data_IF_218241950050
#
_entry.id   IF_218241950050
#
_cell.length_a   1.000
_cell.length_b   1.000
_cell.length_c   1.000
_cell.angle_alpha   90.00
_cell.angle_beta   90.00
_cell.angle_gamma   90.00
#
_symmetry.space_group_name_H-M   'P 1'
#
loop_
_entity.id
_entity.type
_entity.pdbx_description
1 polymer ?
#
# COMPACT_ATOMS: atom_id res chain seq x y z
N UNK A 1 -2.00 12.90 -24.51
CA UNK A 1 -2.14 13.12 -23.28
C UNK A 1 -0.61 11.68 -23.09
N UNK A 2 0.32 11.75 -22.69
CA UNK A 2 1.07 10.64 -21.95
C UNK A 2 1.28 9.67 -21.34
N UNK A 3 0.87 8.65 -21.54
CA UNK A 3 0.94 7.65 -20.34
C UNK A 3 1.64 7.39 -19.71
N UNK A 4 1.83 8.11 -18.45
CA UNK A 4 3.73 7.66 -17.40
C UNK A 4 3.63 6.89 -16.56
N UNK A 5 3.62 5.30 -16.75
CA UNK A 5 3.68 4.60 -15.53
C UNK A 5 4.64 4.69 -14.40
N UNK A 6 4.70 4.52 -13.29
CA UNK A 6 5.43 4.81 -12.33
C UNK A 6 5.35 3.19 -11.58
N UNK A 7 6.56 2.45 -11.45
CA UNK A 7 7.09 1.16 -10.99
C UNK A 7 7.46 1.27 -9.54
N UNK A 8 6.96 0.55 -8.59
CA UNK A 8 7.47 0.67 -6.72
C UNK A 8 8.23 -0.95 -7.35
N UNK A 9 9.88 -0.89 -6.78
CA UNK A 9 10.11 -2.43 -6.92
C UNK A 9 10.95 -2.43 -5.70
N UNK A 10 10.84 -3.78 -4.66
CA UNK A 10 11.23 -3.76 -3.98
C UNK A 10 12.37 -4.99 -3.99
N UNK A 11 13.67 -5.39 -4.09
CA UNK A 11 14.40 -6.21 -3.23
C UNK A 11 15.38 -6.40 -1.90
N UNK A 12 15.13 -7.54 -1.45
CA UNK A 12 15.81 -8.12 -0.41
C UNK A 12 17.42 -7.54 -0.70
N UNK A 13 18.20 -6.85 0.27
CA UNK A 13 19.63 -6.67 -0.15
C UNK A 13 20.29 -7.73 0.88
N UNK A 14 21.10 -8.58 0.74
CA UNK A 14 21.25 -9.73 1.77
C UNK A 14 22.99 -9.09 2.18
N UNK A 15 23.49 -8.25 1.34
CA UNK A 15 24.82 -7.52 2.08
C UNK A 15 24.67 -6.44 3.31
N UNK A 16 23.52 -5.97 3.10
CA UNK A 16 23.02 -4.89 4.23
C UNK A 16 22.03 -5.17 4.83
N UNK A 17 21.41 -6.61 4.91
CA UNK A 17 20.66 -7.01 5.90
C UNK A 17 19.01 -6.31 6.19
N UNK A 18 19.01 -5.66 4.47
CA UNK A 18 18.02 -5.02 4.44
C UNK A 18 16.93 -4.49 3.35
N UNK A 19 15.64 -3.89 3.08
CA UNK A 19 15.16 -4.14 1.73
C UNK A 19 15.12 -2.82 1.26
N UNK A 20 15.26 -2.96 0.18
CA UNK A 20 15.62 -1.82 -0.78
C UNK A 20 14.67 -1.32 -1.60
N UNK A 21 14.15 -0.20 -1.51
CA UNK A 21 13.22 0.01 -2.52
C UNK A 21 13.71 0.84 -3.85
N UNK A 22 13.32 0.88 -4.99
CA UNK A 22 13.43 1.67 -6.18
C UNK A 22 11.95 2.34 -7.09
N UNK A 23 11.91 3.52 -7.04
CA UNK A 23 10.87 3.95 -7.58
C UNK A 23 11.23 4.21 -9.23
N UNK A 24 10.73 3.85 -9.90
CA UNK A 24 10.98 3.87 -11.42
C UNK A 24 10.35 4.76 -12.39
N UNK A 25 10.49 5.63 -12.79
CA UNK A 25 9.11 5.76 -14.03
C UNK A 25 9.49 5.50 -15.46
N UNK A 26 8.44 5.04 -16.12
CA UNK A 26 8.90 4.29 -17.26
C UNK A 26 7.82 5.35 -18.73
N UNK A 27 8.48 5.84 -19.33
CA UNK A 27 7.98 6.66 -20.46
C UNK A 27 8.01 5.74 -21.12
N UNK A 28 6.86 6.10 -22.28
CA UNK A 28 6.42 5.14 -23.61
C UNK A 28 7.25 4.94 -24.35
N UNK A 29 8.18 5.55 -24.85
CA UNK A 29 9.79 5.50 -25.98
C UNK A 29 10.33 4.61 -24.98
N UNK A 30 10.18 3.77 -23.96
CA UNK A 30 10.98 2.67 -23.18
C UNK A 30 11.67 3.37 -22.72
N UNK A 31 12.02 4.79 -22.42
CA UNK A 31 13.23 5.61 -21.32
C UNK A 31 12.84 4.89 -19.88
N UNK A 32 13.85 4.79 -19.25
CA UNK A 32 13.33 4.08 -17.69
C UNK A 32 14.42 5.51 -16.73
N UNK A 33 13.41 6.49 -15.88
CA UNK A 33 14.14 7.11 -15.22
C UNK A 33 14.04 6.57 -13.61
N UNK A 34 14.78 6.19 -13.09
CA UNK A 34 15.17 5.93 -11.42
C UNK A 34 15.33 7.10 -9.91
N UNK A 35 14.20 7.44 -9.31
CA UNK A 35 14.53 8.40 -8.17
C UNK A 35 15.99 7.92 -7.46
N UNK A 36 16.56 8.88 -7.40
CA UNK A 36 17.57 8.79 -6.95
C UNK A 36 17.28 8.80 -5.22
N UNK A 37 18.21 7.79 -4.43
CA UNK A 37 18.24 7.70 -3.09
C UNK A 37 17.96 9.09 -2.39
N UNK A 38 16.97 8.78 -1.67
CA UNK A 38 16.32 10.01 -0.78
C UNK A 38 17.06 9.60 0.88
N UNK A 39 17.80 10.52 1.14
CA UNK A 39 18.67 10.59 2.58
C UNK A 39 17.36 11.09 3.48
N UNK A 40 17.01 10.26 4.14
CA UNK A 40 16.16 10.67 5.39
C UNK A 40 16.89 10.54 6.99
N UNK A 41 16.77 11.85 7.30
CA UNK A 41 17.25 12.64 8.50
C UNK A 41 16.05 12.79 9.72
N UNK A 42 16.29 11.98 10.53
CA UNK A 42 14.76 11.82 11.67
C UNK A 42 15.61 13.16 12.90
N UNK A 43 14.61 13.89 12.63
CA UNK A 43 14.38 14.82 13.24
C UNK A 43 13.57 14.88 14.75
N UNK A 44 14.15 14.98 15.74
CA UNK A 44 13.78 14.67 17.25
C UNK A 44 12.85 14.90 18.06
N UNK A 45 12.64 16.27 17.04
CA UNK A 45 11.54 17.68 18.03
C UNK A 45 10.73 17.94 17.38
N UNK A 46 9.50 17.18 17.12
CA UNK A 46 8.38 18.20 17.25
C UNK A 46 7.80 19.08 18.40
N UNK A 47 7.28 20.02 18.02
CA UNK A 47 7.05 21.22 19.60
C UNK A 47 5.17 20.86 19.47
N UNK A 48 4.86 20.45 20.37
CA UNK A 48 3.87 20.31 20.97
C UNK A 48 2.57 21.62 20.47
N UNK A 49 2.28 21.74 19.04
CA UNK A 49 0.94 22.91 18.52
C UNK A 49 1.84 23.17 17.50
N UNK A 50 2.71 22.63 16.62
CA UNK A 50 3.25 22.79 15.15
C UNK A 50 2.48 21.95 14.35
N UNK A 51 1.67 22.72 13.45
CA UNK A 51 1.15 22.25 12.62
C UNK A 51 1.25 21.13 12.05
N UNK A 52 1.12 19.62 11.31
CA UNK A 52 1.53 18.60 10.81
C UNK A 52 2.97 18.78 9.81
N UNK A 53 3.98 17.90 9.91
CA UNK A 53 5.19 18.17 9.19
C UNK A 53 4.44 18.16 7.48
N UNK A 54 5.29 18.84 6.81
CA UNK A 54 5.79 19.13 5.71
C UNK A 54 5.60 17.48 5.20
N UNK A 55 5.36 17.25 3.96
CA UNK A 55 4.88 15.64 3.72
C UNK A 55 6.26 14.90 2.61
N UNK A 56 6.95 14.51 2.82
CA UNK A 56 8.30 13.86 2.46
C UNK A 56 7.87 13.40 1.24
N UNK A 57 6.77 13.00 0.51
CA UNK A 57 6.80 12.33 -0.46
C UNK A 57 4.78 13.30 -0.40
N UNK A 58 4.75 13.68 -1.97
CA UNK A 58 3.24 14.09 -2.37
C UNK A 58 2.95 13.78 -3.69
N UNK A 59 1.74 12.81 -3.90
CA UNK A 59 1.70 12.25 -4.78
C UNK A 59 0.09 13.01 -5.14
N UNK A 60 -0.26 12.99 -6.34
CA UNK A 60 -2.24 12.99 -6.76
C UNK A 60 -2.68 11.73 -6.49
N UNK A 61 -3.80 11.56 -6.61
CA UNK A 61 -4.74 10.66 -6.52
C UNK A 61 -4.56 9.57 -7.14
N UNK A 62 -4.13 9.73 -8.31
CA UNK A 62 -4.01 8.41 -9.00
C UNK A 62 -2.78 7.83 -9.03
N UNK A 63 -1.50 8.59 -8.59
CA UNK A 63 -0.01 8.69 -8.65
C UNK A 63 0.06 7.30 -7.23
N UNK A 64 -0.61 8.15 -6.45
CA UNK A 64 -0.77 7.44 -5.01
C UNK A 64 -1.15 6.03 -5.19
N UNK A 65 -2.24 5.80 -5.62
CA UNK A 65 -2.53 4.50 -5.73
C UNK A 65 -1.74 3.64 -6.82
N UNK A 66 -1.23 4.00 -7.70
CA UNK A 66 0.02 3.26 -8.19
C UNK A 66 0.98 2.93 -7.52
N UNK A 67 1.40 3.83 -6.49
CA UNK A 67 2.60 4.19 -5.93
C UNK A 67 2.41 3.30 -4.82
N UNK A 68 1.05 3.48 -3.78
CA UNK A 68 0.90 2.03 -2.76
C UNK A 68 0.54 0.27 -3.81
N UNK A 69 0.06 0.32 -4.87
CA UNK A 69 0.10 -0.79 -4.97
C UNK A 69 1.24 -1.34 -5.38
N UNK A 70 2.09 -0.68 -6.55
CA UNK A 70 3.60 -1.32 -6.50
C UNK A 70 4.43 -1.12 -5.25
N UNK A 71 4.02 -1.16 -4.24
CA UNK A 71 4.82 -1.06 -3.13
C UNK A 71 3.97 -2.55 -2.59
N UNK A 72 3.04 -2.60 -2.20
CA UNK A 72 2.36 -4.15 -1.75
C UNK A 72 2.83 -5.03 -2.76
N UNK A 73 2.44 -4.72 -3.77
CA UNK A 73 3.07 -5.70 -4.68
C UNK A 73 4.64 -6.11 -4.59
N UNK A 74 5.47 -5.33 -4.56
CA UNK A 74 6.97 -5.67 -4.09
C UNK A 74 7.03 -6.28 -2.91
N UNK A 75 6.41 -5.96 -1.60
CA UNK A 75 6.38 -6.64 -0.15
C UNK A 75 6.16 -8.12 -0.44
N UNK A 76 4.61 -7.44 -1.19
CA UNK A 76 4.59 -9.88 -1.18
C UNK A 76 5.36 -10.38 -2.20
N UNK A 77 6.33 -9.58 -3.34
CA UNK A 77 7.30 -10.37 -3.99
C UNK A 77 8.54 -10.87 -2.87
N UNK A 78 8.87 -10.26 -1.66
CA UNK A 78 9.53 -10.35 -1.02
C UNK A 78 9.06 -11.36 0.33
N UNK A 79 8.01 -11.84 0.23
CA UNK A 79 7.49 -12.52 1.10
C UNK A 79 6.41 -12.22 2.35
N UNK A 80 6.93 -10.95 2.30
CA UNK A 80 5.99 -9.97 3.22
C UNK A 80 4.93 -10.01 2.61
N UNK A 81 4.09 -11.03 3.51
CA UNK A 81 2.53 -11.23 3.21
C UNK A 81 1.58 -10.05 4.31
N UNK A 82 0.97 -9.19 3.91
CA UNK A 82 -0.26 -8.85 4.74
C UNK A 82 -0.31 -10.14 5.69
N UNK A 83 -0.73 -9.94 6.59
CA UNK A 83 -1.19 -10.56 7.69
C UNK A 83 -2.75 -10.27 7.10
N UNK A 84 -3.70 -11.14 6.73
CA UNK A 84 -5.43 -11.46 6.29
C UNK A 84 -5.82 -10.17 6.91
N UNK A 85 -5.89 -9.26 5.90
CA UNK A 85 -6.52 -7.74 6.99
C UNK A 85 -7.69 -8.53 7.29
N UNK A 86 -7.64 -8.38 8.82
CA UNK A 86 -8.80 -8.52 9.55
C UNK A 86 -9.62 -7.70 9.56
N UNK A 87 -10.23 -7.57 8.16
CA UNK A 87 -11.55 -6.72 7.65
C UNK A 87 -12.48 -7.02 9.20
N UNK A 88 -12.58 -7.05 9.80
CA UNK A 88 -13.49 -6.51 11.29
C UNK A 88 -14.26 -5.30 10.32
N UNK A 89 -14.88 -6.06 9.08
CA UNK A 89 -16.27 -5.16 8.49
C UNK A 89 -16.86 -5.77 9.39
N UNK A 90 -17.62 -5.07 10.98
CA UNK A 90 -18.66 -5.90 11.41
C UNK A 90 -19.77 -5.96 10.65
N UNK A 91 -20.10 -5.30 9.48
CA UNK A 91 -20.98 -4.73 9.12
C UNK A 91 -20.88 -6.65 7.77
N UNK A 92 -20.31 -7.07 7.48
CA UNK A 92 -20.28 -8.27 6.56
C UNK A 92 -20.18 -9.40 7.67
N UNK A 93 -20.08 -9.23 8.67
CA UNK A 93 -20.18 -10.27 10.08
C UNK A 93 -21.16 -10.65 10.05
N UNK A 94 -22.16 -9.00 10.71
CA UNK A 94 -23.60 -8.93 11.22
C UNK A 94 -24.42 -9.10 9.58
N UNK A 95 -23.84 -8.75 8.71
CA UNK A 95 -24.92 -9.51 7.69
C UNK A 95 -24.34 -10.92 7.68
N UNK A 96 -23.71 -12.22 7.54
CA UNK A 96 -23.61 -13.12 7.54
C UNK A 96 -24.51 -13.71 8.97
N UNK A 97 -24.77 -13.23 9.89
CA UNK A 97 -25.33 -13.56 11.09
C UNK A 97 -26.68 -13.60 10.37
N UNK A 98 -27.28 -12.62 9.97
CA UNK A 98 -28.43 -12.16 9.18
C UNK A 98 -29.05 -13.24 8.69
N UNK A 99 -28.22 -13.46 7.41
CA UNK A 99 -28.72 -14.42 6.45
C UNK A 99 -28.49 -15.65 6.87
N UNK A 100 -28.06 -16.15 7.58
CA UNK A 100 -28.25 -17.34 8.65
C UNK A 100 -29.71 -17.78 9.63
N UNK A 101 -30.00 -16.24 9.84
CA UNK A 101 -31.25 -16.11 10.94
C UNK A 101 -32.32 -16.46 9.61
N UNK A 102 -32.66 -15.56 8.54
CA UNK A 102 -33.72 -16.01 8.01
C UNK A 102 -33.97 -17.32 6.79
N UNK A 103 -32.36 -17.79 6.83
CA UNK A 103 -32.26 -19.32 6.23
C UNK A 103 -32.78 -20.29 7.32
N UNK A 104 -32.64 -20.17 8.67
CA UNK A 104 -33.60 -21.17 9.58
C UNK A 104 -35.22 -20.54 9.21
N UNK A 105 -34.94 -19.33 9.57
CA UNK A 105 -37.15 -18.85 9.24
C UNK A 105 -37.40 -19.33 8.03
N UNK A 106 -36.47 -19.33 6.89
CA UNK A 106 -37.43 -20.25 5.42
C UNK A 106 -37.48 -21.57 5.66
N UNK A 107 -36.35 -22.27 6.32
CA UNK A 107 -36.20 -23.65 6.25
C UNK A 107 -36.80 -24.64 7.51
N UNK A 108 -37.48 -23.78 8.37
CA UNK A 108 -37.93 -24.71 9.43
C UNK A 108 -39.29 -24.63 9.29
N UNK A 109 -39.76 -25.01 8.04
CA UNK A 109 -41.59 -25.65 8.05
C UNK A 109 -41.46 -26.97 6.57
N UNK A 110 -40.28 -27.65 7.22
CA UNK A 110 -40.59 -28.69 6.37
C UNK A 110 -39.85 -29.97 7.54
#
# INVERSE_FOLDING_TARGET
>A
MTNVGWNVVLRLDEERDGLRMWIIKQDLDGTREVVAPIDLEVRKEYKFGEMFPEPTLFFDSFSAHQFLQGLVNGLVENGYKPDEIKAHDKEVEAMKYHLEDMRKLVFKNK
#
